data_IF_283509584765
#
_entry.id   IF_283509584765
#
_cell.length_a   1.000
_cell.length_b   1.000
_cell.length_c   1.000
_cell.angle_alpha   90.00
_cell.angle_beta   90.00
_cell.angle_gamma   90.00
#
_symmetry.space_group_name_H-M   'P 1'
#
loop_
_entity.id
_entity.type
_entity.pdbx_description
1 polymer ?
#
# COMPACT_ATOMS: atom_id res chain seq x y z
N UNK A 1 8.25 -2.27 18.15
CA UNK A 1 8.84 -1.67 17.24
C UNK A 1 10.38 -1.19 18.32
N UNK A 2 11.15 -0.63 17.95
CA UNK A 2 12.50 0.13 18.31
C UNK A 2 12.06 0.88 19.94
N UNK A 3 11.45 1.37 20.01
CA UNK A 3 10.84 2.13 21.42
C UNK A 3 10.57 1.23 22.58
N UNK A 4 9.82 -0.38 22.12
CA UNK A 4 9.43 -1.35 22.92
C UNK A 4 10.81 -2.28 22.74
N UNK A 5 12.10 -2.01 22.73
CA UNK A 5 13.24 -2.40 22.88
C UNK A 5 14.69 -2.09 23.61
N UNK A 6 15.34 -2.78 23.79
CA UNK A 6 16.55 -1.72 24.84
C UNK A 6 17.60 -2.55 23.90
N UNK A 7 18.67 -2.00 23.86
CA UNK A 7 19.72 -2.28 23.48
C UNK A 7 20.94 -3.12 25.17
N UNK A 8 21.54 -4.10 24.69
CA UNK A 8 21.96 -5.03 25.32
C UNK A 8 23.43 -5.49 25.04
N UNK A 9 24.62 -4.65 24.84
CA UNK A 9 25.66 -4.93 24.03
C UNK A 9 25.35 -5.36 22.30
N UNK A 10 25.73 -7.18 22.33
CA UNK A 10 25.59 -7.13 20.83
C UNK A 10 23.59 -8.15 20.81
N UNK A 11 23.36 -8.04 21.96
CA UNK A 11 21.57 -8.33 21.94
C UNK A 11 20.57 -7.53 22.30
N UNK A 12 19.59 -7.56 22.28
CA UNK A 12 18.49 -6.57 22.37
C UNK A 12 17.37 -7.66 23.57
N UNK A 13 16.97 -6.18 24.53
CA UNK A 13 16.12 -6.93 25.25
C UNK A 13 14.28 -6.10 25.10
N UNK A 14 13.46 -7.25 24.51
CA UNK A 14 12.38 -6.67 24.34
C UNK A 14 11.19 -6.50 25.56
N UNK A 15 10.85 -5.15 25.78
CA UNK A 15 9.64 -4.66 26.98
C UNK A 15 8.46 -5.04 27.09
N UNK A 16 8.53 -5.72 25.33
CA UNK A 16 6.62 -6.30 25.38
C UNK A 16 6.76 -7.64 24.28
N UNK A 17 5.97 -8.59 24.70
CA UNK A 17 5.48 -9.67 24.27
C UNK A 17 4.98 -9.41 22.52
N UNK A 18 5.98 -9.34 21.74
CA UNK A 18 4.92 -9.56 20.25
C UNK A 18 4.06 -10.16 19.94
N UNK A 19 2.85 -10.04 19.28
CA UNK A 19 1.74 -10.83 18.97
C UNK A 19 2.44 -11.84 17.69
N UNK A 20 1.48 -12.77 17.16
CA UNK A 20 2.17 -13.20 15.55
C UNK A 20 1.11 -12.19 14.70
N UNK A 21 2.33 -11.86 13.40
CA UNK A 21 2.27 -11.46 12.74
C UNK A 21 1.72 -9.71 13.23
N UNK A 22 2.75 -9.27 14.29
CA UNK A 22 2.08 -7.62 14.48
C UNK A 22 3.74 -6.85 14.14
N UNK A 23 2.92 -5.93 13.39
CA UNK A 23 4.28 -5.14 12.38
C UNK A 23 4.64 -5.87 11.19
N UNK A 24 4.01 -7.05 10.88
CA UNK A 24 3.65 -7.46 9.51
C UNK A 24 3.20 -6.96 8.65
N UNK A 25 3.05 -6.58 7.31
CA UNK A 25 2.42 -6.34 6.59
C UNK A 25 2.40 -7.55 5.45
N UNK A 26 1.12 -8.18 5.47
CA UNK A 26 0.84 -9.13 4.10
C UNK A 26 0.92 -8.86 2.65
N UNK A 27 1.14 -9.98 1.84
CA UNK A 27 0.90 -9.70 0.32
C UNK A 27 -0.42 -9.47 0.33
N UNK A 28 -0.56 -8.59 -0.90
CA UNK A 28 -1.68 -8.38 -1.10
C UNK A 28 -2.85 -7.68 0.02
N UNK A 29 -2.36 -7.60 0.98
CA UNK A 29 -3.22 -6.64 2.00
C UNK A 29 -4.06 -5.73 1.67
N UNK A 30 -3.44 -4.65 1.09
CA UNK A 30 -3.82 -3.50 0.73
C UNK A 30 -4.97 -3.93 -0.87
N UNK A 31 -4.34 -4.48 -2.04
CA UNK A 31 -5.17 -4.89 -2.67
C UNK A 31 -4.44 -6.29 -3.51
N UNK A 32 -5.17 -7.15 -4.07
CA UNK A 32 -4.48 -8.47 -4.77
C UNK A 32 -4.43 -8.22 -5.92
N UNK A 33 -3.84 -8.96 -6.79
CA UNK A 33 -3.99 -9.16 -8.29
C UNK A 33 -4.89 -9.72 -8.61
N UNK A 34 -5.67 -8.72 -9.56
CA UNK A 34 -6.44 -9.03 -10.38
C UNK A 34 -7.78 -8.26 -9.71
N UNK A 35 -7.55 -7.58 -8.44
CA UNK A 35 -8.83 -6.48 -8.36
C UNK A 35 -8.83 -5.30 -9.03
N UNK A 36 -9.98 -4.92 -9.49
CA UNK A 36 -10.13 -4.03 -10.28
C UNK A 36 -9.97 -2.29 -9.11
N UNK A 37 -8.80 -1.99 -9.32
CA UNK A 37 -8.33 -0.96 -8.58
C UNK A 37 -9.32 0.66 -8.89
N UNK A 38 -9.87 0.89 -10.15
CA UNK A 38 -10.86 2.15 -10.77
C UNK A 38 -11.89 1.62 -11.17
N UNK A 39 -13.13 2.02 -11.14
CA UNK A 39 -14.05 1.66 -12.32
C UNK A 39 -14.20 2.52 -13.72
N UNK A 40 -14.53 1.85 -14.60
CA UNK A 40 -14.39 2.94 -15.89
C UNK A 40 -15.52 3.84 -15.59
N UNK A 41 -15.36 4.93 -15.99
CA UNK A 41 -15.63 6.12 -15.99
C UNK A 41 -15.49 6.78 -14.87
N UNK A 42 -15.15 6.41 -14.10
CA UNK A 42 -14.47 7.12 -12.88
C UNK A 42 -13.52 8.68 -13.24
N UNK A 43 -14.01 9.58 -12.83
CA UNK A 43 -12.81 10.75 -12.78
C UNK A 43 -11.73 10.62 -12.26
N UNK A 44 -11.08 10.60 -12.83
CA UNK A 44 -9.58 10.24 -12.37
C UNK A 44 -9.07 11.72 -12.05
N UNK A 45 -8.50 11.26 -10.23
CA UNK A 45 -8.25 12.37 -9.36
C UNK A 45 -6.53 12.61 -8.72
N UNK A 46 -6.16 13.02 -7.59
CA UNK A 46 -4.94 12.82 -7.37
C UNK A 46 -4.39 11.72 -6.53
N UNK A 47 -5.53 11.20 -5.83
CA UNK A 47 -5.67 9.74 -5.19
C UNK A 47 -5.71 8.77 -6.03
N UNK A 48 -6.46 8.74 -7.41
CA UNK A 48 -6.26 7.85 -7.78
C UNK A 48 -5.08 7.68 -8.79
N UNK A 49 -4.21 8.61 -8.89
CA UNK A 49 -2.85 8.51 -9.90
C UNK A 49 -1.96 8.06 -8.61
N UNK A 50 -1.91 8.34 -7.36
CA UNK A 50 -0.90 7.90 -5.98
C UNK A 50 -1.26 5.79 -6.04
N UNK A 51 -2.82 5.46 -6.34
CA UNK A 51 -2.85 4.15 -6.27
C UNK A 51 -2.39 3.37 -7.82
N UNK A 52 -2.74 3.83 -8.78
CA UNK A 52 -1.97 3.46 -10.31
C UNK A 52 -0.86 3.34 -10.14
N UNK A 53 -0.07 4.69 -9.71
CA UNK A 53 0.93 4.33 -9.80
C UNK A 53 1.99 3.38 -8.99
N UNK A 54 1.62 3.06 -7.67
CA UNK A 54 2.03 2.04 -6.60
C UNK A 54 1.60 0.84 -7.10
N UNK A 55 0.53 0.55 -7.87
CA UNK A 55 -0.01 -0.69 -9.09
C UNK A 55 0.92 -1.03 -10.27
N UNK A 56 2.34 0.23 -10.01
CA UNK A 56 2.91 0.15 -11.45
C UNK A 56 2.56 0.40 -12.67
N UNK A 57 1.22 1.11 -12.64
CA UNK A 57 0.47 1.15 -14.11
C UNK A 57 1.19 2.76 -14.54
N UNK A 58 1.88 2.71 -15.42
CA UNK A 58 2.47 3.91 -15.96
C UNK A 58 1.72 4.16 -16.88
N UNK A 59 0.51 3.67 -17.95
CA UNK A 59 -0.33 4.32 -18.28
C UNK A 59 -1.35 3.82 -18.28
N UNK A 60 -2.50 4.98 -18.31
CA UNK A 60 -4.51 4.20 -18.56
C UNK A 60 -4.68 4.74 -19.77
N UNK A 61 -5.83 3.97 -20.00
CA UNK A 61 -6.56 3.81 -20.64
C UNK A 61 -7.74 5.17 -20.09
N UNK A 62 -8.35 6.41 -21.03
CA UNK A 62 -9.56 7.03 -20.47
C UNK A 62 -9.88 7.87 -21.79
N UNK A 63 -11.33 8.06 -21.73
CA UNK A 63 -12.02 8.37 -22.66
C UNK A 63 -11.43 9.43 -23.16
N UNK A 64 -11.93 9.84 -24.61
CA UNK A 64 -11.16 10.88 -25.10
C UNK A 64 -12.20 12.03 -24.36
N UNK A 65 -11.49 13.58 -24.54
CA UNK A 65 -12.36 14.80 -24.37
C UNK A 65 -12.99 15.22 -25.34
N UNK A 66 -14.60 15.37 -25.11
CA UNK A 66 -15.70 15.61 -25.98
C UNK A 66 -15.39 16.86 -26.60
N UNK A 67 -15.75 16.77 -27.99
CA UNK A 67 -15.70 18.02 -28.88
C UNK A 67 -17.30 18.07 -28.70
N UNK A 68 -17.44 19.84 -28.39
CA UNK A 68 -19.30 20.23 -28.91
C UNK A 68 -19.19 21.06 -30.00
#
# INVERSE_FOLDING_TARGET
MQEDTERNGNYLKLKIKPQFGEYVRHQGEFYRAGTTLIQAGTRISSSHLGVLAAAKCGTVAVYDRPVV
#
